data_IF_097313101152
#
_entry.id   IF_097313101152
#
_cell.length_a   1.000
_cell.length_b   1.000
_cell.length_c   1.000
_cell.angle_alpha   90.00
_cell.angle_beta   90.00
_cell.angle_gamma   90.00
#
_symmetry.space_group_name_H-M   'P 1'
#
loop_
_entity.id
_entity.type
_entity.pdbx_description
1 polymer ?
#
# COMPACT_ATOMS: atom_id res chain seq x y z
N UNK A 1 11.16 -29.71 -33.93
CA UNK A 1 10.40 -29.06 -32.55
C UNK A 1 11.56 -28.88 -31.07
N UNK A 2 12.70 -29.52 -31.62
CA UNK A 2 14.16 -29.55 -30.35
C UNK A 2 14.79 -28.14 -30.55
N UNK A 3 14.55 -27.21 -31.50
CA UNK A 3 15.64 -26.46 -31.69
C UNK A 3 15.06 -24.98 -31.40
N UNK A 4 13.76 -24.85 -31.13
CA UNK A 4 13.01 -23.56 -30.62
C UNK A 4 13.33 -24.00 -28.97
N UNK A 5 13.34 -25.13 -28.44
CA UNK A 5 12.91 -25.07 -27.14
C UNK A 5 14.30 -25.18 -26.60
N UNK A 6 15.24 -25.22 -26.86
CA UNK A 6 17.23 -25.31 -26.98
C UNK A 6 17.93 -23.77 -26.89
N UNK A 7 16.88 -22.86 -28.00
CA UNK A 7 17.25 -21.45 -27.95
C UNK A 7 16.36 -21.03 -27.00
N UNK A 8 15.00 -20.90 -26.62
CA UNK A 8 14.69 -20.01 -25.39
C UNK A 8 15.41 -20.79 -23.90
N UNK A 9 16.01 -21.85 -23.68
CA UNK A 9 16.47 -22.14 -22.91
C UNK A 9 18.15 -21.54 -22.73
N UNK A 10 18.41 -21.66 -24.31
CA UNK A 10 19.94 -20.93 -23.63
C UNK A 10 19.60 -19.43 -23.82
N UNK A 11 18.77 -18.83 -24.69
CA UNK A 11 18.20 -16.98 -24.24
C UNK A 11 18.17 -16.80 -22.67
N UNK A 12 17.17 -17.56 -22.21
CA UNK A 12 17.00 -17.70 -20.76
C UNK A 12 18.08 -17.76 -19.53
N UNK A 13 19.09 -18.72 -19.98
CA UNK A 13 20.41 -18.66 -19.27
C UNK A 13 21.30 -17.33 -19.46
N UNK A 14 21.46 -17.16 -21.13
CA UNK A 14 22.24 -16.08 -21.27
C UNK A 14 21.45 -14.37 -20.68
N UNK A 15 19.88 -14.26 -20.20
CA UNK A 15 19.21 -13.50 -19.73
C UNK A 15 19.73 -13.43 -18.38
N UNK A 16 19.92 -14.27 -17.39
CA UNK A 16 20.14 -14.67 -16.20
C UNK A 16 21.48 -14.36 -15.81
N UNK A 17 22.75 -15.14 -16.74
CA UNK A 17 23.90 -14.12 -16.60
C UNK A 17 24.30 -13.23 -16.84
N UNK A 18 23.84 -12.49 -17.99
CA UNK A 18 23.69 -10.82 -18.15
C UNK A 18 23.14 -9.78 -16.80
N UNK A 19 21.74 -10.77 -16.48
CA UNK A 19 21.21 -9.90 -15.33
C UNK A 19 22.39 -10.05 -14.04
N UNK A 20 22.75 -10.75 -13.77
CA UNK A 20 23.80 -11.03 -12.38
C UNK A 20 25.00 -10.33 -12.60
N UNK A 21 25.69 -10.43 -13.57
CA UNK A 21 26.63 -9.50 -14.20
C UNK A 21 26.67 -8.41 -14.12
N UNK A 22 25.59 -7.50 -14.68
CA UNK A 22 25.04 -6.76 -14.29
C UNK A 22 24.72 -5.70 -12.68
N UNK A 23 24.28 -6.16 -12.22
CA UNK A 23 24.13 -6.30 -10.82
C UNK A 23 25.44 -6.77 -10.05
N UNK A 24 26.40 -7.27 -10.28
CA UNK A 24 27.52 -7.75 -9.72
C UNK A 24 28.98 -6.27 -10.11
N UNK A 25 28.54 -5.94 -11.44
CA UNK A 25 28.83 -4.52 -11.99
C UNK A 25 28.42 -3.08 -11.27
N UNK A 26 27.15 -3.38 -10.58
CA UNK A 26 26.79 -2.64 -9.85
C UNK A 26 27.33 -2.73 -8.29
N UNK A 27 28.56 -3.21 -7.98
CA UNK A 27 29.56 -3.22 -6.85
C UNK A 27 29.66 -2.07 -6.09
N UNK A 28 28.97 -1.92 -4.91
CA UNK A 28 29.16 -1.22 -4.05
C UNK A 28 29.92 -0.46 -3.73
N UNK A 29 30.72 0.53 -4.25
CA UNK A 29 32.25 1.17 -3.81
C UNK A 29 31.42 1.98 -2.69
N UNK A 30 31.90 1.93 -1.24
CA UNK A 30 31.49 1.82 -0.09
C UNK A 30 32.73 3.50 0.15
N UNK A 31 32.25 4.82 -0.72
CA UNK A 31 32.70 5.95 -0.40
C UNK A 31 32.05 6.89 0.42
N UNK A 32 31.17 7.72 1.31
CA UNK A 32 30.75 8.62 1.94
C UNK A 32 30.33 9.73 0.71
N UNK A 33 29.23 10.06 0.53
CA UNK A 33 28.53 11.20 0.11
C UNK A 33 26.84 11.25 0.35
N UNK A 34 26.75 12.00 1.30
CA UNK A 34 25.41 12.14 1.51
C UNK A 34 25.07 13.60 0.49
N UNK A 35 24.05 13.11 -0.56
CA UNK A 35 23.20 13.93 -1.08
C UNK A 35 23.08 13.60 -2.72
N UNK A 36 21.45 14.01 -2.83
CA UNK A 36 21.26 13.81 -4.13
C UNK A 36 21.03 12.24 -5.32
N UNK A 37 21.11 11.22 -4.48
CA UNK A 37 20.74 10.26 -5.38
C UNK A 37 19.18 10.06 -6.14
N UNK A 38 18.46 10.23 -5.19
CA UNK A 38 16.94 9.91 -5.57
C UNK A 38 16.93 10.86 -6.88
N UNK A 39 16.75 12.24 -7.04
CA UNK A 39 16.76 13.21 -7.90
C UNK A 39 17.65 12.99 -9.19
N UNK A 40 18.91 11.87 -9.12
CA UNK A 40 19.70 11.47 -10.66
C UNK A 40 18.50 10.08 -10.83
N UNK A 41 17.96 9.02 -10.12
CA UNK A 41 17.43 8.29 -10.26
C UNK A 41 15.86 8.40 -10.93
N UNK A 42 15.34 9.45 -10.42
CA UNK A 42 14.28 9.71 -10.51
C UNK A 42 14.51 10.71 -11.95
N UNK A 43 15.43 11.45 -12.33
CA UNK A 43 15.52 12.13 -13.52
C UNK A 43 15.91 11.19 -14.59
N UNK A 44 16.85 9.88 -14.16
CA UNK A 44 16.97 9.22 -15.32
C UNK A 44 15.96 8.02 -15.75
N UNK A 45 15.29 7.95 -14.74
CA UNK A 45 13.63 7.38 -14.59
C UNK A 45 13.06 8.31 -15.65
N UNK A 46 12.87 8.95 -15.71
CA UNK A 46 11.85 10.21 -15.94
C UNK A 46 12.08 10.26 -17.71
N UNK A 47 13.39 10.50 -17.84
CA UNK A 47 14.16 10.01 -19.76
C UNK A 47 13.51 9.15 -19.82
N UNK A 48 14.16 7.55 -18.95
CA UNK A 48 13.40 6.47 -19.76
C UNK A 48 12.16 6.26 -19.46
N UNK A 49 11.47 7.00 -19.04
CA UNK A 49 9.86 6.93 -18.88
C UNK A 49 9.39 7.79 -19.94
N UNK A 50 10.16 9.07 -20.19
CA UNK A 50 10.04 9.86 -21.67
C UNK A 50 10.04 9.30 -22.64
N UNK A 51 10.96 8.39 -22.97
CA UNK A 51 11.08 7.73 -23.91
C UNK A 51 10.43 6.55 -24.08
N UNK A 52 10.17 5.67 -23.35
CA UNK A 52 9.69 4.68 -23.16
C UNK A 52 7.89 5.13 -23.19
N UNK A 53 7.38 6.62 -22.78
CA UNK A 53 5.99 6.86 -22.86
C UNK A 53 6.11 7.42 -24.62
N UNK A 54 7.20 8.03 -25.34
CA UNK A 54 7.35 8.61 -26.64
C UNK A 54 7.01 6.93 -27.36
N UNK A 55 7.56 5.89 -27.09
CA UNK A 55 7.78 4.56 -27.55
C UNK A 55 6.70 3.91 -27.88
N UNK A 56 6.05 3.99 -26.45
CA UNK A 56 4.40 3.21 -26.04
C UNK A 56 3.68 4.32 -27.36
N UNK A 57 3.65 5.72 -27.14
CA UNK A 57 2.93 6.25 -28.65
C UNK A 57 2.77 6.23 -29.62
N UNK A 58 3.97 5.95 -30.13
CA UNK A 58 4.43 5.33 -31.43
C UNK A 58 4.55 3.90 -31.41
N UNK A 59 4.48 3.16 -30.38
CA UNK A 59 3.69 1.44 -30.81
C UNK A 59 2.60 1.47 -31.03
N UNK A 60 1.34 2.54 -30.23
CA UNK A 60 -0.05 2.94 -30.41
C UNK A 60 -0.75 3.24 -31.25
N UNK A 61 0.23 4.11 -32.13
CA UNK A 61 -0.59 4.67 -33.39
C UNK A 61 -0.86 6.46 -32.64
N UNK A 62 -0.26 6.77 -31.69
CA UNK A 62 -0.92 8.40 -31.41
C UNK A 62 0.12 9.30 -31.64
N UNK A 63 1.32 8.65 -32.03
CA UNK A 63 2.28 9.43 -32.59
C UNK A 63 1.91 10.71 -33.91
N UNK A 64 2.56 11.68 -34.13
CA UNK A 64 2.46 12.40 -35.53
C UNK A 64 2.71 12.25 -36.75
N UNK A 65 3.27 10.95 -37.00
CA UNK A 65 3.82 10.25 -38.15
C UNK A 65 3.97 8.87 -37.89
N UNK A 66 3.97 7.98 -38.95
CA UNK A 66 3.79 6.96 -39.97
C UNK A 66 5.18 6.02 -39.50
N UNK A 67 4.87 4.86 -38.80
CA UNK A 67 5.75 3.60 -38.57
C UNK A 67 7.29 3.78 -38.74
N UNK A 68 8.08 3.06 -37.65
CA UNK A 68 9.12 1.91 -37.79
C UNK A 68 9.46 1.60 -36.18
N UNK A 69 10.11 0.24 -36.32
CA UNK A 69 10.55 -0.44 -35.31
C UNK A 69 11.96 -0.61 -34.45
N UNK A 70 12.01 -0.57 -32.92
CA UNK A 70 13.28 -1.24 -32.63
C UNK A 70 12.75 -1.76 -31.61
N UNK A 71 14.23 -2.73 -30.77
CA UNK A 71 13.72 -3.83 -29.80
C UNK A 71 14.09 -3.01 -28.44
N UNK A 72 12.42 -2.77 -27.52
CA UNK A 72 12.74 -2.31 -26.44
C UNK A 72 13.01 -3.49 -25.39
N UNK A 73 13.89 -2.91 -24.41
CA UNK A 73 14.57 -3.82 -23.50
C UNK A 73 13.95 -3.49 -22.01
N UNK A 74 12.74 -4.10 -21.95
CA UNK A 74 11.56 -3.83 -20.82
C UNK A 74 10.02 -4.72 -21.66
N UNK A 75 10.04 -5.66 -20.98
CA UNK A 75 8.67 -6.22 -21.30
C UNK A 75 7.11 -5.84 -20.62
N UNK A 76 6.76 -4.66 -22.21
CA UNK A 76 5.29 -4.07 -21.84
C UNK A 76 4.18 -4.83 -22.39
N UNK A 77 3.74 -5.39 -21.23
CA UNK A 77 2.61 -6.37 -21.20
C UNK A 77 1.18 -5.47 -21.10
N UNK A 78 0.62 -5.07 -22.15
CA UNK A 78 -0.42 -4.70 -22.76
C UNK A 78 -1.56 -5.37 -22.06
N UNK A 79 -2.01 -5.14 -21.02
CA UNK A 79 -3.32 -5.39 -20.90
C UNK A 79 -4.51 -4.41 -21.24
N UNK A 80 -5.50 -4.48 -22.00
CA UNK A 80 -6.06 -3.29 -22.71
C UNK A 80 -6.48 -2.15 -21.91
N UNK A 81 -6.03 -2.71 -20.42
CA UNK A 81 -6.73 -0.98 -19.17
C UNK A 81 -5.46 -0.84 -18.40
N UNK A 82 -4.27 -1.41 -18.92
CA UNK A 82 -2.55 -0.61 -18.09
C UNK A 82 -1.51 -0.64 -18.68
N UNK A 83 -0.35 0.19 -18.36
CA UNK A 83 0.78 -0.23 -18.60
C UNK A 83 1.59 -0.84 -17.41
N UNK A 84 2.21 -2.13 -16.84
CA UNK A 84 3.13 -2.13 -16.09
C UNK A 84 4.83 -2.00 -16.58
N UNK A 85 5.54 -1.27 -15.33
CA UNK A 85 6.60 -0.99 -15.36
C UNK A 85 6.84 -1.25 -14.08
N UNK A 86 7.84 -2.58 -13.59
CA UNK A 86 8.54 -2.90 -12.32
C UNK A 86 6.79 -2.58 -11.10
N UNK A 87 7.10 -2.08 -10.22
CA UNK A 87 6.06 -1.99 -9.09
C UNK A 87 5.15 -0.54 -9.44
N UNK A 88 5.37 0.21 -10.79
CA UNK A 88 4.32 1.14 -11.50
C UNK A 88 3.34 0.64 -12.15
N UNK A 89 2.43 0.55 -11.80
CA UNK A 89 1.05 0.36 -12.72
C UNK A 89 0.63 1.57 -13.32
N UNK A 90 0.49 1.85 -15.29
CA UNK A 90 0.02 3.44 -15.02
C UNK A 90 -1.52 3.01 -16.47
N UNK A 91 -2.40 3.68 -15.81
CA UNK A 91 -3.71 3.66 -16.40
C UNK A 91 -3.86 4.41 -17.80
N UNK A 92 -4.21 3.28 -19.07
CA UNK A 92 -4.59 4.00 -20.15
C UNK A 92 -5.79 4.08 -20.59
N UNK A 93 -6.80 3.50 -19.40
CA UNK A 93 -8.33 4.07 -19.44
C UNK A 93 -8.83 5.31 -20.26
N UNK A 94 -9.85 5.09 -20.93
CA UNK A 94 -10.24 6.78 -21.20
C UNK A 94 -11.03 6.90 -20.19
N UNK A 95 -10.58 8.52 -19.72
CA UNK A 95 -11.11 9.00 -18.62
C UNK A 95 -10.13 8.89 -17.28
N UNK A 96 -9.38 7.95 -17.37
CA UNK A 96 -7.93 7.72 -16.08
C UNK A 96 -6.46 7.71 -16.80
N UNK A 97 -6.68 7.91 -18.43
CA UNK A 97 -5.11 8.09 -19.09
C UNK A 97 -4.14 8.71 -17.90
N UNK A 98 -2.93 8.26 -17.84
CA UNK A 98 -2.28 8.12 -17.07
C UNK A 98 -2.15 8.05 -15.42
N UNK A 99 -3.24 7.95 -14.69
CA UNK A 99 -3.39 7.14 -13.61
C UNK A 99 -2.24 6.83 -13.40
N UNK A 100 -1.52 6.68 -11.87
CA UNK A 100 -0.12 5.89 -11.90
C UNK A 100 -0.15 5.81 -10.37
N UNK A 101 0.07 4.21 -10.11
CA UNK A 101 -0.17 3.16 -9.24
C UNK A 101 0.96 3.06 -8.73
N UNK A 102 1.66 3.25 -7.73
CA UNK A 102 2.43 2.50 -6.78
C UNK A 102 2.42 0.92 -6.07
N UNK A 103 3.21 -0.32 -6.65
CA UNK A 103 2.51 -1.62 -5.68
C UNK A 103 3.59 -2.15 -4.96
N UNK A 104 3.18 -2.21 -3.82
CA UNK A 104 4.55 -3.02 -3.01
C UNK A 104 3.23 -4.26 -2.62
N UNK A 105 3.56 -5.59 -3.23
CA UNK A 105 3.29 -6.81 -2.98
C UNK A 105 3.10 -6.89 -1.61
N UNK A 106 2.15 -7.38 -0.86
CA UNK A 106 1.94 -7.96 0.41
C UNK A 106 2.85 -8.92 0.70
N UNK A 107 3.14 -9.66 1.94
CA UNK A 107 4.06 -10.77 2.53
C UNK A 107 2.76 -11.59 2.78
N UNK A 108 1.72 -11.10 3.39
CA UNK A 108 0.93 -11.81 4.59
C UNK A 108 1.69 -11.77 5.74
N UNK A 109 0.93 -12.54 6.99
CA UNK A 109 0.95 -12.51 8.32
C UNK A 109 2.45 -13.11 8.14
N UNK A 110 2.02 -14.53 7.64
CA UNK A 110 3.45 -15.10 7.72
C UNK A 110 4.51 -14.94 7.15
N UNK A 111 4.56 -14.57 6.19
CA UNK A 111 5.74 -13.98 5.18
C UNK A 111 6.55 -12.27 6.07
N UNK A 112 5.25 -11.95 6.82
CA UNK A 112 5.94 -11.00 7.63
C UNK A 112 6.82 -11.20 8.49
N UNK A 113 8.19 -9.61 8.39
CA UNK A 113 8.83 -9.92 9.79
C UNK A 113 8.00 -9.42 11.11
N UNK A 114 8.74 -10.09 12.06
CA UNK A 114 8.27 -9.94 13.27
C UNK A 114 8.96 -8.76 14.01
N UNK A 115 8.20 -7.45 14.74
CA UNK A 115 8.35 -6.49 15.18
C UNK A 115 8.97 -6.60 16.35
N UNK A 116 10.22 -6.13 16.59
CA UNK A 116 11.16 -6.12 17.79
C UNK A 116 10.83 -4.94 18.81
N UNK A 117 9.85 -4.42 18.73
CA UNK A 117 9.72 -3.83 19.45
C UNK A 117 7.89 -3.59 20.29
N UNK A 118 6.95 -4.12 19.75
CA UNK A 118 5.91 -4.56 20.01
C UNK A 118 5.76 -6.35 20.61
N UNK A 119 6.29 -6.40 21.66
CA UNK A 119 6.47 -8.21 22.00
C UNK A 119 5.81 -8.48 22.92
N UNK A 120 5.07 -7.93 23.39
CA UNK A 120 4.28 -8.39 25.17
C UNK A 120 2.90 -7.28 25.15
N UNK A 121 1.80 -7.56 24.55
CA UNK A 121 0.71 -7.32 25.05
C UNK A 121 0.13 -6.39 25.77
N UNK A 122 0.97 -7.13 27.49
CA UNK A 122 0.32 -7.06 28.25
C UNK A 122 1.19 -5.62 28.97
N UNK A 123 2.33 -5.42 28.78
CA UNK A 123 3.42 -4.54 28.65
C UNK A 123 2.77 -3.24 28.82
N UNK A 124 2.80 -2.19 30.06
CA UNK A 124 1.88 -0.92 29.37
C UNK A 124 3.02 -0.06 28.83
N UNK A 125 4.27 -0.12 28.94
CA UNK A 125 5.34 0.36 28.51
C UNK A 125 5.41 0.34 26.77
N UNK A 126 4.55 -0.87 26.30
CA UNK A 126 4.35 -0.99 24.76
C UNK A 126 3.25 -0.54 23.95
N UNK A 127 2.31 -0.05 25.16
CA UNK A 127 1.19 0.49 24.87
C UNK A 127 1.30 2.50 24.36
N UNK A 128 0.47 1.95 22.92
CA UNK A 128 0.68 3.83 22.75
C UNK A 128 -0.72 4.40 23.72
N UNK A 129 -0.21 5.69 23.66
CA UNK A 129 -1.15 6.88 24.51
C UNK A 129 -2.03 7.48 23.22
N UNK A 130 -1.66 7.60 21.40
CA UNK A 130 -2.27 8.07 20.90
C UNK A 130 -1.26 7.67 19.42
N UNK A 131 -2.16 7.80 18.30
CA UNK A 131 -1.75 7.53 17.22
C UNK A 131 -1.01 8.84 16.28
N UNK A 132 0.12 8.73 15.98
CA UNK A 132 0.67 10.11 15.20
C UNK A 132 -0.19 10.29 13.82
N UNK A 133 -1.28 10.54 13.92
CA UNK A 133 -1.59 11.04 12.35
C UNK A 133 -1.31 11.88 11.64
N UNK A 134 -1.32 12.06 10.45
CA UNK A 134 -0.65 13.35 9.52
C UNK A 134 -2.24 14.27 9.45
N UNK A 135 -1.91 15.16 10.47
CA UNK A 135 -3.06 16.17 10.39
C UNK A 135 -3.36 17.32 9.17
N UNK A 136 -1.53 17.12 8.47
CA UNK A 136 -1.15 18.21 7.14
C UNK A 136 -2.18 17.70 6.24
N UNK A 137 -2.10 16.34 5.83
CA UNK A 137 -2.89 15.54 4.66
C UNK A 137 -4.57 15.78 4.81
N UNK A 138 -4.77 15.56 3.45
CA UNK A 138 -6.16 15.39 3.12
C UNK A 138 -6.74 14.55 3.54
N UNK A 139 -7.18 14.05 4.94
CA UNK A 139 -7.50 13.32 5.54
C UNK A 139 -9.18 13.22 5.31
N UNK A 140 -9.81 12.39 4.13
CA UNK A 140 -11.47 12.48 4.09
C UNK A 140 -11.97 10.93 3.97
N UNK A 141 -13.29 10.90 3.89
CA UNK A 141 -14.27 9.96 3.19
C UNK A 141 -14.33 9.98 1.92
N UNK A 142 -14.46 8.76 1.15
CA UNK A 142 -14.61 8.62 -0.20
C UNK A 142 -15.96 8.67 -0.54
N UNK A 143 -16.35 9.29 -1.57
CA UNK A 143 -17.46 9.96 -2.47
C UNK A 143 -18.61 9.25 -2.96
N UNK A 144 -17.79 8.37 -3.33
CA UNK A 144 -18.51 7.40 -4.30
C UNK A 144 -18.22 5.57 -4.30
N UNK A 145 -17.45 5.20 -5.07
CA UNK A 145 -17.15 3.60 -5.22
C UNK A 145 -16.85 2.95 -3.95
N UNK A 146 -16.22 4.07 -2.97
CA UNK A 146 -15.72 3.55 -2.13
C UNK A 146 -16.53 4.23 -0.47
N UNK A 147 -17.89 4.22 -0.34
CA UNK A 147 -18.71 4.79 0.25
C UNK A 147 -18.05 3.92 1.90
N UNK A 148 -18.35 4.86 3.12
CA UNK A 148 -17.79 4.00 4.53
C UNK A 148 -16.08 4.17 4.20
N UNK A 149 -15.95 4.37 3.46
CA UNK A 149 -14.46 4.05 3.14
C UNK A 149 -13.27 5.70 3.82
N UNK A 150 -12.43 5.23 4.53
CA UNK A 150 -11.54 6.75 4.50
C UNK A 150 -9.68 6.80 4.18
N UNK A 151 -8.96 7.06 3.65
CA UNK A 151 -7.77 7.41 3.78
C UNK A 151 -7.29 8.17 5.00
N UNK A 152 -6.84 7.97 5.95
CA UNK A 152 -5.92 8.10 6.68
C UNK A 152 -4.53 8.38 6.42
N UNK A 153 -3.81 9.35 7.24
CA UNK A 153 -2.80 9.69 6.64
C UNK A 153 -1.53 9.83 8.23
N UNK A 154 -0.54 9.10 7.72
CA UNK A 154 0.56 9.15 9.47
C UNK A 154 1.43 8.74 8.32
N UNK A 155 3.19 8.99 9.14
CA UNK A 155 4.48 8.23 8.46
C UNK A 155 4.71 6.81 8.59
N UNK A 156 4.63 6.45 7.34
CA UNK A 156 5.16 4.88 7.39
C UNK A 156 5.85 4.39 8.77
N UNK A 157 4.97 3.26 9.30
CA UNK A 157 5.86 2.49 10.02
C UNK A 157 4.99 3.34 11.77
N UNK A 158 4.34 4.01 11.56
CA UNK A 158 3.05 4.64 12.67
C UNK A 158 2.54 3.26 13.48
N UNK A 159 2.62 3.48 14.75
CA UNK A 159 1.65 2.01 15.16
C UNK A 159 0.38 2.37 15.05
N UNK A 160 -0.64 1.05 15.06
CA UNK A 160 -2.08 1.05 14.46
C UNK A 160 -2.86 0.97 16.32
N UNK A 161 -3.48 1.00 16.65
CA UNK A 161 -4.40 0.34 17.61
C UNK A 161 -5.97 1.10 17.71
N UNK A 162 -6.80 0.30 18.86
CA UNK A 162 -7.50 1.21 19.22
C UNK A 162 -7.79 1.82 20.53
N UNK A 163 -7.82 3.16 20.50
CA UNK A 163 -7.44 4.10 21.38
C UNK A 163 -8.70 4.30 22.56
N UNK A 164 -10.05 4.26 22.12
CA UNK A 164 -10.76 4.12 23.25
C UNK A 164 -12.25 3.30 22.02
N UNK A 165 -12.32 2.07 23.14
CA UNK A 165 -13.56 1.54 23.37
C UNK A 165 -13.73 1.59 24.95
N UNK A 166 -15.38 1.73 25.13
CA UNK A 166 -15.81 2.08 26.20
C UNK A 166 -15.86 0.89 27.09
N UNK A 167 -15.60 -0.42 26.78
CA UNK A 167 -14.96 -1.87 27.86
C UNK A 167 -13.65 -1.43 28.00
N UNK A 168 -12.55 -0.53 27.44
CA UNK A 168 -11.13 -0.82 27.66
C UNK A 168 -10.61 -1.28 27.44
N UNK A 169 -11.25 -2.60 25.67
CA UNK A 169 -10.69 -4.23 25.41
C UNK A 169 -11.26 -3.51 23.56
N UNK A 170 -10.63 -4.23 23.12
CA UNK A 170 -11.05 -4.01 21.36
C UNK A 170 -10.76 -5.86 21.29
N UNK A 171 -10.83 -6.30 20.01
CA UNK A 171 -10.68 -7.50 19.55
C UNK A 171 -9.90 -6.98 18.23
N UNK A 172 -8.96 -8.02 18.05
CA UNK A 172 -8.35 -8.09 16.23
C UNK A 172 -8.89 -9.89 16.02
N UNK A 173 -9.68 -9.10 14.84
CA UNK A 173 -10.61 -10.41 14.34
C UNK A 173 -10.11 -11.68 13.26
N UNK A 174 -8.80 -10.48 12.32
CA UNK A 174 -8.16 -11.42 11.62
C UNK A 174 -6.90 -10.51 11.05
N UNK A 175 -5.84 -10.86 10.23
CA UNK A 175 -5.09 -10.62 9.73
C UNK A 175 -5.16 -10.88 8.13
N UNK A 176 -5.12 -10.50 7.20
CA UNK A 176 -5.74 -10.83 6.06
C UNK A 176 -4.34 -10.46 4.55
N UNK A 177 -4.37 -10.95 3.98
CA UNK A 177 -3.40 -10.60 2.68
C UNK A 177 -4.79 -10.42 1.54
N UNK A 178 -5.10 -9.01 1.06
CA UNK A 178 -5.85 -8.59 0.14
C UNK A 178 -5.47 -8.13 -1.07
N UNK A 179 -4.14 -9.00 -1.18
CA UNK A 179 -3.39 -8.89 -2.96
C UNK A 179 -2.79 -7.03 -2.99
N UNK A 180 -2.64 -7.31 -4.60
CA UNK A 180 -2.06 -6.12 -4.73
C UNK A 180 -2.80 -4.64 -4.44
N UNK A 181 -4.43 -4.93 -4.46
CA UNK A 181 -5.24 -3.55 -3.76
C UNK A 181 -4.77 -2.98 -2.41
N UNK A 182 -5.15 -4.30 -1.96
CA UNK A 182 -5.35 -4.31 -0.41
C UNK A 182 -4.55 -4.13 0.58
N UNK A 183 -3.42 -4.70 -0.12
CA UNK A 183 -1.99 -5.30 1.19
C UNK A 183 -2.41 -6.10 1.92
N UNK A 184 -1.98 -5.49 3.35
CA UNK A 184 -1.82 -6.63 4.14
C UNK A 184 -3.16 -5.88 4.94
N UNK A 185 -4.18 -6.60 5.68
CA UNK A 185 -5.32 -5.38 6.70
C UNK A 185 -5.63 -6.21 7.75
N UNK A 186 -6.01 -5.32 8.49
CA UNK A 186 -6.43 -5.91 9.45
C UNK A 186 -7.76 -5.33 10.11
N UNK A 187 -8.67 -6.74 10.72
CA UNK A 187 -10.05 -6.25 10.96
C UNK A 187 -10.10 -6.43 12.23
N UNK A 188 -10.57 -4.59 12.90
CA UNK A 188 -10.28 -4.95 14.54
C UNK A 188 -12.07 -4.61 14.61
N UNK A 189 -12.37 -4.82 16.09
CA UNK A 189 -13.67 -4.97 16.46
C UNK A 189 -13.92 -4.41 17.81
N UNK A 190 -14.90 -3.16 18.62
CA UNK A 190 -14.72 -2.83 19.33
C UNK A 190 -16.50 -2.07 20.08
N UNK A 191 -16.43 -1.92 21.38
CA UNK A 191 -17.79 -1.03 21.86
C UNK A 191 -16.97 0.00 21.56
N UNK A 192 -18.12 1.49 20.65
CA UNK A 192 -18.14 2.70 20.86
C UNK A 192 -18.66 3.36 22.27
N UNK A 193 -18.85 4.23 22.00
CA UNK A 193 -18.89 5.59 23.33
C UNK A 193 -20.67 5.37 23.47
N UNK A 194 -21.38 4.85 23.25
CA UNK A 194 -22.56 4.44 23.32
C UNK A 194 -22.87 2.99 23.01
N UNK A 195 -21.80 2.19 23.22
CA UNK A 195 -21.44 0.47 23.69
C UNK A 195 -21.99 -0.21 22.58
N UNK A 196 -22.16 -0.03 21.22
CA UNK A 196 -22.47 -0.43 19.61
C UNK A 196 -20.98 -1.19 19.50
N UNK A 197 -21.69 -2.53 18.91
CA UNK A 197 -20.47 -2.91 18.28
C UNK A 197 -19.98 -2.27 17.20
N UNK A 198 -18.67 -2.43 16.82
CA UNK A 198 -17.95 -1.38 15.71
C UNK A 198 -16.99 -2.20 15.23
N UNK A 199 -16.34 -2.01 13.68
CA UNK A 199 -15.71 -2.70 12.93
C UNK A 199 -14.87 -1.44 12.18
N UNK A 200 -13.24 -1.55 12.13
CA UNK A 200 -12.76 -1.07 11.08
C UNK A 200 -11.70 -2.28 10.82
N UNK A 201 -11.85 -1.92 9.41
CA UNK A 201 -10.55 -2.76 8.43
C UNK A 201 -9.73 -1.80 8.07
N UNK A 202 -8.09 -1.65 8.69
CA UNK A 202 -6.91 -0.84 7.91
C UNK A 202 -6.59 -1.95 6.95
N UNK A 203 -6.65 -1.30 6.09
CA UNK A 203 -5.54 -1.92 4.66
C UNK A 203 -3.92 -1.19 4.69
N UNK A 204 -3.25 -1.54 3.70
CA UNK A 204 -2.29 -1.24 3.99
C UNK A 204 -1.33 -1.16 4.75
N UNK A 205 -1.31 -1.97 5.60
CA UNK A 205 -0.29 -2.12 6.87
C UNK A 205 0.88 -2.83 6.37
N UNK A 206 2.02 -2.35 7.05
CA UNK A 206 3.31 -3.03 6.60
C UNK A 206 3.66 -4.43 6.67
N UNK A 207 4.57 -4.81 6.21
CA UNK A 207 5.08 -6.27 6.46
C UNK A 207 5.58 -6.78 7.41
N UNK A 208 5.53 -6.32 8.92
CA UNK A 208 6.09 -6.06 9.96
C UNK A 208 4.84 -6.23 11.19
N UNK A 209 5.08 -6.86 12.08
CA UNK A 209 3.28 -6.90 12.79
C UNK A 209 4.63 -7.95 14.50
N UNK A 210 3.56 -7.51 15.35
CA UNK A 210 3.81 -7.67 16.80
C UNK A 210 3.87 -9.18 17.01
N UNK A 211 5.13 -9.66 17.86
CA UNK A 211 4.67 -11.09 18.15
C UNK A 211 3.75 -11.61 18.51
N UNK A 212 2.90 -10.96 19.30
CA UNK A 212 1.90 -11.45 19.63
C UNK A 212 0.74 -12.03 18.52
N UNK A 213 0.76 -11.36 17.94
CA UNK A 213 -0.12 -11.34 16.91
C UNK A 213 -0.12 -12.26 15.92
N UNK A 214 1.48 -12.38 15.41
CA UNK A 214 1.54 -13.16 14.57
C UNK A 214 1.53 -14.82 15.12
N UNK A 215 2.27 -15.06 16.32
CA UNK A 215 1.54 -15.66 17.37
C UNK A 215 0.49 -16.33 17.83
N UNK A 216 -0.41 -15.90 17.68
CA UNK A 216 -1.86 -15.56 17.71
C UNK A 216 -3.10 -16.27 16.95
N UNK A 217 -2.25 -15.92 15.50
CA UNK A 217 -2.91 -16.50 14.32
C UNK A 217 -1.61 -17.29 13.56
N UNK A 218 -0.87 -18.31 14.46
CA UNK A 218 -0.59 -18.96 13.66
C UNK A 218 -1.76 -20.17 13.30
N UNK A 219 -2.14 -20.61 14.01
CA UNK A 219 -3.10 -21.69 14.47
C UNK A 219 -4.66 -20.80 13.50
N UNK A 220 -5.27 -21.85 12.77
CA UNK A 220 -6.19 -21.60 11.51
C UNK A 220 -7.40 -21.65 12.34
N UNK A 221 -7.66 -21.53 13.53
CA UNK A 221 -8.73 -21.53 14.43
C UNK A 221 -8.35 -20.79 15.13
N UNK A 222 -7.72 -19.57 15.84
CA UNK A 222 -7.00 -18.64 17.15
C UNK A 222 -8.15 -17.93 17.68
N UNK A 223 -9.31 -18.05 16.48
CA UNK A 223 -10.43 -16.93 17.14
C UNK A 223 -9.66 -15.71 16.98
N UNK A 224 -10.29 -14.54 18.02
CA UNK A 224 -10.52 -13.15 17.95
C UNK A 224 -9.40 -13.24 19.20
N UNK A 225 -8.41 -12.12 18.89
CA UNK A 225 -7.41 -11.76 19.94
C UNK A 225 -7.70 -10.63 20.56
N UNK A 226 -8.12 -10.62 22.03
CA UNK A 226 -8.31 -9.58 22.90
C UNK A 226 -7.20 -8.58 23.50
N UNK A 227 -7.69 -7.70 22.74
CA UNK A 227 -6.49 -6.56 23.50
C UNK A 227 -6.84 -5.45 24.05
N UNK A 228 -6.10 -4.68 25.63
CA UNK A 228 -6.46 -3.31 25.81
C UNK A 228 -6.24 -2.64 25.16
N UNK A 229 -6.93 -1.41 25.01
CA UNK A 229 -6.63 -0.06 24.46
C UNK A 229 -5.36 0.35 24.49
N UNK A 230 -4.95 0.92 23.03
CA UNK A 230 -3.64 1.31 22.76
C UNK A 230 -2.38 0.12 22.77
N UNK A 231 -2.65 -1.24 22.60
CA UNK A 231 -2.27 -2.30 22.05
C UNK A 231 -2.02 -2.03 21.11
N UNK A 232 -0.56 -2.06 19.85
CA UNK A 232 -0.45 -2.00 19.06
C UNK A 232 -0.70 -3.61 18.27
N UNK A 233 -1.50 -3.43 16.75
CA UNK A 233 -1.62 -4.57 16.19
C UNK A 233 -1.08 -4.79 15.09
N UNK A 234 -0.44 -3.36 14.50
CA UNK A 234 0.37 -3.35 13.32
C UNK A 234 0.58 -2.07 13.16
N UNK A 235 1.54 -1.99 12.05
CA UNK A 235 1.69 -0.40 11.29
C UNK A 235 1.37 0.16 10.03
N UNK A 236 1.29 1.56 9.93
CA UNK A 236 0.91 2.17 8.27
C UNK A 236 1.72 1.94 7.98
N UNK A 237 1.36 1.26 6.50
CA UNK A 237 2.48 0.82 5.48
C UNK A 237 2.25 1.77 4.10
N UNK A 238 2.95 0.75 3.32
CA UNK A 238 2.11 0.97 1.66
C UNK A 238 1.81 0.12 0.87
N UNK A 239 1.95 -1.00 2.12
CA UNK A 239 1.54 -2.84 1.26
C UNK A 239 0.43 -2.09 -0.19
N UNK A 240 -0.06 -3.42 -0.88
CA UNK A 240 -0.92 -2.91 -1.99
C UNK A 240 -0.83 -1.74 -2.55
N UNK A 241 -1.61 -1.39 -3.63
CA UNK A 241 -1.27 -0.06 -4.37
C UNK A 241 -1.99 1.07 -3.78
N UNK A 242 -0.76 2.23 -4.13
CA UNK A 242 -0.90 3.58 -3.70
C UNK A 242 -0.84 4.06 -4.81
N UNK A 243 -1.96 5.50 -4.94
CA UNK A 243 -1.94 6.53 -6.31
C UNK A 243 -0.61 7.47 -5.73
N UNK A 244 -0.31 7.66 -6.92
CA UNK A 244 0.88 8.17 -6.97
C UNK A 244 0.81 9.75 -7.66
N UNK A 245 0.08 9.54 -8.62
CA UNK A 245 -0.43 10.73 -9.17
C UNK A 245 -0.76 10.16 -10.70
N UNK A 246 -0.49 11.56 -11.73
CA UNK A 246 -0.77 11.18 -13.31
C UNK A 246 0.48 11.39 -13.94
N UNK A 247 0.53 10.53 -14.64
CA UNK A 247 2.45 11.09 -15.35
C UNK A 247 2.03 11.95 -16.53
N UNK A 248 1.17 12.13 -17.11
CA UNK A 248 0.80 12.82 -18.27
C UNK A 248 -0.16 14.47 -17.86
N UNK A 249 -0.14 14.63 -16.64
CA UNK A 249 -0.36 15.74 -16.19
C UNK A 249 0.54 16.81 -15.43
N UNK A 250 0.70 18.13 -15.36
CA UNK A 250 1.78 18.81 -15.29
C UNK A 250 2.51 19.05 -13.59
N UNK A 251 1.67 18.07 -13.29
CA UNK A 251 2.23 17.79 -11.21
C UNK A 251 2.85 16.33 -11.43
N UNK A 252 3.19 15.29 -12.73
CA UNK A 252 3.60 14.36 -12.27
C UNK A 252 2.73 13.23 -11.52
N UNK A 253 4.37 12.20 -11.17
CA UNK A 253 3.59 11.48 -9.97
C UNK A 253 4.93 12.13 -8.68
N UNK A 254 3.90 11.75 -7.74
CA UNK A 254 5.06 11.90 -6.54
C UNK A 254 4.96 10.56 -5.44
N UNK A 255 5.94 10.67 -4.89
CA UNK A 255 5.82 9.05 -4.04
C UNK A 255 4.86 8.29 -3.48
N UNK A 256 4.43 6.84 -2.96
CA UNK A 256 3.41 6.48 -2.30
C UNK A 256 3.23 7.32 -0.92
N UNK A 257 2.51 7.90 -0.44
CA UNK A 257 2.27 8.67 0.18
C UNK A 257 1.59 7.18 1.72
N UNK A 258 2.42 6.91 2.27
CA UNK A 258 1.81 6.26 3.35
C UNK A 258 0.12 6.71 4.17
N UNK A 259 -0.22 5.53 4.20
CA UNK A 259 -1.76 5.68 4.89
C UNK A 259 -2.10 3.94 5.29
N UNK A 260 -3.15 4.13 5.98
CA UNK A 260 -4.36 3.33 5.99
C UNK A 260 -5.82 3.90 5.19
N UNK A 261 -5.91 2.62 4.46
CA UNK A 261 -7.12 2.95 4.13
C UNK A 261 -8.41 2.22 4.55
N UNK A 262 -9.08 2.99 4.91
CA UNK A 262 -9.95 2.28 6.29
C UNK A 262 -11.17 1.93 5.88
N UNK A 263 -11.60 1.07 5.90
CA UNK A 263 -13.32 0.48 5.90
C UNK A 263 -13.87 0.34 7.07
N UNK A 264 -15.17 1.21 7.18
CA UNK A 264 -15.80 1.22 8.44
C UNK A 264 -17.06 0.43 8.48
N UNK A 265 -17.63 -0.12 9.63
CA UNK A 265 -18.57 -1.12 9.59
C UNK A 265 -19.48 -0.57 10.88
N UNK A 266 -20.54 -0.07 10.96
CA UNK A 266 -21.53 0.43 11.91
C UNK A 266 -22.10 -0.77 12.23
N UNK A 267 -22.36 -1.73 11.79
CA UNK A 267 -22.29 -3.26 12.71
C UNK A 267 -21.80 -4.38 12.03
N UNK A 268 -21.31 -5.24 12.90
CA UNK A 268 -20.53 -6.21 12.50
C UNK A 268 -20.61 -6.91 11.61
N UNK A 269 -20.10 -6.93 10.44
CA UNK A 269 -19.82 -7.22 8.99
C UNK A 269 -20.90 -6.25 7.64
N UNK A 270 -21.54 -5.71 8.47
CA UNK A 270 -22.12 -4.28 7.15
C UNK A 270 -21.40 -3.20 7.33
N UNK A 271 -21.06 -3.17 5.77
CA UNK A 271 -20.19 -1.88 5.63
C UNK A 271 -20.94 -0.93 5.77
N UNK A 272 -20.59 0.23 6.49
CA UNK A 272 -21.10 1.45 6.70
C UNK A 272 -21.27 2.10 4.63
N UNK A 273 -22.18 2.69 4.62
CA UNK A 273 -22.43 3.22 2.98
C UNK A 273 -22.54 4.89 2.65
N UNK A 274 -22.39 5.37 3.98
CA UNK A 274 -22.08 6.98 4.44
C UNK A 274 -21.16 7.45 3.42
N UNK A 275 -21.29 8.51 3.27
CA UNK A 275 -19.95 9.71 3.01
C UNK A 275 -19.71 10.62 3.90
N UNK A 276 -20.46 10.35 5.09
CA UNK A 276 -19.94 11.23 6.47
C UNK A 276 -19.10 10.71 7.25
N UNK A 277 -18.17 11.25 7.79
CA UNK A 277 -17.69 10.70 9.07
C UNK A 277 -18.22 9.86 9.79
N UNK A 278 -18.09 8.71 10.31
CA UNK A 278 -18.55 8.27 11.47
C UNK A 278 -18.30 8.92 12.95
N UNK A 279 -19.48 9.43 13.59
CA UNK A 279 -19.17 10.19 14.94
C UNK A 279 -18.07 9.94 16.09
N UNK A 280 -18.40 7.96 15.66
CA UNK A 280 -17.56 7.12 16.64
C UNK A 280 -16.09 7.19 16.56
N UNK A 281 -16.01 7.04 14.92
CA UNK A 281 -14.51 6.58 14.55
C UNK A 281 -13.41 8.13 15.25
N UNK A 282 -13.44 9.43 15.17
CA UNK A 282 -12.42 10.40 15.81
C UNK A 282 -12.43 9.56 16.91
N UNK A 283 -12.56 9.56 18.22
CA UNK A 283 -12.46 9.06 19.56
C UNK A 283 -11.85 7.26 19.38
N UNK A 284 -12.48 6.46 18.19
CA UNK A 284 -11.77 4.88 18.46
C UNK A 284 -10.52 5.03 18.02
N UNK A 285 -10.02 5.65 17.02
CA UNK A 285 -8.45 5.74 16.49
C UNK A 285 -8.00 7.24 17.31
N UNK A 286 -8.46 7.92 18.15
CA UNK A 286 -7.60 9.12 18.76
C UNK A 286 -6.90 10.24 17.70
N UNK A 287 -8.06 9.85 16.83
CA UNK A 287 -8.00 11.28 15.82
C UNK A 287 -8.52 12.60 16.48
N UNK A 288 -7.51 13.58 16.48
CA UNK A 288 -7.51 15.02 16.92
C UNK A 288 -8.08 15.94 15.69
N UNK A 289 -7.15 15.84 14.76
CA UNK A 289 -7.94 16.86 13.00
C UNK A 289 -9.18 16.40 12.91
N UNK A 290 -9.30 17.58 11.43
CA UNK A 290 -10.51 17.36 11.12
C UNK A 290 -10.27 16.24 9.98
N UNK A 291 -11.75 15.04 9.56
CA UNK A 291 -11.32 14.43 8.52
C UNK A 291 -12.70 14.86 7.89
N UNK A 292 -12.21 15.09 6.16
CA UNK A 292 -13.62 15.51 5.58
C UNK A 292 -14.68 14.54 5.41
N UNK A 293 -15.87 14.89 5.41
CA UNK A 293 -16.82 13.64 4.58
C UNK A 293 -16.31 14.05 2.81
N UNK A 294 -17.19 13.11 2.47
CA UNK A 294 -16.39 12.69 0.84
C UNK A 294 -17.34 13.92 -0.14
N UNK A 295 -18.49 14.57 0.60
CA UNK A 295 -19.39 15.57 -0.18
C UNK A 295 -20.46 14.35 -1.30
N UNK A 296 -21.11 15.12 -1.82
CA UNK A 296 -22.02 14.51 -3.17
C UNK A 296 -21.08 14.92 -4.52
#
# INVERSE_FOLDING_TARGET
RSAQSESRAAQERNNQQQGADAIAGAGVETQRREENILDHVLSSAGEALGNAWDGAKNALGFGPDKVVMMPAMGGISGNNEKITLGQMDIKVNKGQEGESFFRTPPKGLQGSETDKVYTNMHDPNQKIDKIDWDYSKDNKMHNSKQKGQADLYAKEGTPLSVMHSRDGNFELLKIENRGEIGGNSALVQFKDASGQLRQIRFNHIQDTFPSYVKEHFKARDAGPLLMQNGTVFGRVGVTGNAWVGNVIKGKGISGPDSHTHTVFYDTPGVQNTSTDVPEWLKPAIGFQGNIKNGGN
#
